data_IF_553628450690
#
_entry.id   IF_553628450690
#
_cell.length_a   1.000
_cell.length_b   1.000
_cell.length_c   1.000
_cell.angle_alpha   90.00
_cell.angle_beta   90.00
_cell.angle_gamma   90.00
#
_symmetry.space_group_name_H-M   'P 1'
#
loop_
_entity.id
_entity.type
_entity.pdbx_description
1 polymer ?
#
# COMPACT_ATOMS: atom_id res chain seq x y z
N UNK A 1 19.65 2.59 3.35
CA UNK A 1 18.96 1.58 2.62
C UNK A 1 17.63 1.96 1.48
N UNK A 2 17.40 1.73 0.81
CA UNK A 2 15.92 1.83 -0.42
C UNK A 2 14.95 1.48 0.50
N UNK A 3 13.43 2.58 0.57
CA UNK A 3 12.59 1.36 1.34
C UNK A 3 11.80 1.14 -0.62
N UNK A 4 11.11 -0.40 -0.02
CA UNK A 4 10.59 -1.20 -0.44
C UNK A 4 9.20 -0.37 -0.81
N UNK A 5 8.80 -0.29 -2.00
CA UNK A 5 7.72 0.56 -2.68
C UNK A 5 6.95 -0.53 -2.97
N UNK A 6 5.77 -1.50 -2.74
CA UNK A 6 4.98 -2.02 -3.85
C UNK A 6 3.47 -1.47 -3.97
N UNK A 7 3.29 -1.60 -5.22
CA UNK A 7 1.83 -0.86 -5.43
C UNK A 7 0.56 -2.13 -5.86
N UNK A 8 -0.30 -1.80 -5.43
CA UNK A 8 -1.45 -3.23 -5.61
C UNK A 8 -2.37 -2.38 -6.37
N UNK A 9 -2.47 -2.45 -8.04
CA UNK A 9 -3.33 -1.67 -9.51
C UNK A 9 -4.42 -2.50 -9.20
N UNK A 10 -5.60 -1.72 -8.99
CA UNK A 10 -6.84 -2.57 -9.45
C UNK A 10 -7.98 -1.37 -10.39
N UNK A 11 -8.95 -2.81 -10.55
CA UNK A 11 -10.05 -2.18 -11.35
C UNK A 11 -11.44 -2.44 -11.03
N UNK A 12 -12.19 -1.79 -9.88
CA UNK A 12 -13.14 -1.58 -9.86
C UNK A 12 -13.44 -2.12 -7.98
N UNK A 13 -14.84 -2.03 -7.34
CA UNK A 13 -15.45 -1.72 -6.26
C UNK A 13 -14.97 -3.07 -4.88
N UNK A 14 -15.28 -4.35 -5.96
CA UNK A 14 -14.59 -5.57 -5.07
C UNK A 14 -13.45 -5.79 -5.18
N UNK A 15 -12.31 -5.17 -5.91
CA UNK A 15 -11.17 -5.30 -5.78
C UNK A 15 -10.39 -4.84 -4.47
N UNK A 16 -11.14 -3.23 -4.77
CA UNK A 16 -10.90 -2.16 -3.46
C UNK A 16 -10.42 -3.00 -1.96
N UNK A 17 -11.00 -3.55 -1.74
CA UNK A 17 -11.25 -4.21 -0.29
C UNK A 17 -9.79 -5.38 -0.31
N UNK A 18 -9.51 -5.99 -1.21
CA UNK A 18 -8.60 -7.43 -1.43
C UNK A 18 -7.25 -6.19 -1.59
N UNK A 19 -7.23 -5.20 -2.53
CA UNK A 19 -5.86 -4.35 -2.69
C UNK A 19 -5.83 -4.22 -1.24
N UNK A 20 -6.76 -3.06 -0.09
CA UNK A 20 -6.30 -2.59 1.15
C UNK A 20 -5.73 -3.89 1.85
N UNK A 21 -6.45 -5.03 1.88
CA UNK A 21 -6.28 -6.27 2.64
C UNK A 21 -4.97 -6.67 2.39
N UNK A 22 -4.34 -6.91 0.97
CA UNK A 22 -3.18 -7.04 0.79
C UNK A 22 -1.68 -5.80 1.36
N UNK A 23 -1.82 -4.70 1.16
CA UNK A 23 -1.04 -3.97 1.80
C UNK A 23 -0.98 -3.89 2.74
N UNK A 24 -1.60 -3.69 3.93
CA UNK A 24 -1.75 -4.06 5.17
C UNK A 24 -1.15 -5.04 5.44
N UNK A 25 -1.24 -6.26 4.96
CA UNK A 25 -0.60 -7.65 4.85
C UNK A 25 0.58 -7.12 5.01
N UNK A 26 1.38 -7.00 3.71
CA UNK A 26 2.67 -6.54 4.17
C UNK A 26 3.34 -5.66 5.00
N UNK A 27 2.44 -4.86 5.50
CA UNK A 27 2.61 -3.53 6.44
C UNK A 27 3.03 -3.98 7.88
N UNK A 28 1.66 -5.40 8.07
CA UNK A 28 1.69 -6.22 9.27
C UNK A 28 2.99 -7.20 9.25
N UNK A 29 3.11 -7.64 8.24
CA UNK A 29 4.56 -8.32 8.22
C UNK A 29 5.77 -7.86 8.08
N UNK A 30 6.06 -6.57 7.85
CA UNK A 30 7.05 -5.86 8.01
C UNK A 30 7.16 -5.64 9.71
N UNK A 31 5.79 -4.96 10.30
CA UNK A 31 6.46 -4.62 11.63
C UNK A 31 6.25 -5.80 12.50
N UNK A 32 6.40 -7.27 11.98
CA UNK A 32 6.31 -8.52 12.78
C UNK A 32 7.67 -8.65 12.77
N UNK A 33 8.44 -8.36 12.00
CA UNK A 33 9.36 -8.61 11.46
C UNK A 33 10.61 -7.52 11.82
N UNK A 34 10.11 -6.66 12.49
CA UNK A 34 11.22 -5.15 13.13
C UNK A 34 11.39 -4.37 12.19
N UNK A 35 10.32 -4.19 11.00
CA UNK A 35 10.78 -3.36 10.09
C UNK A 35 9.52 -2.17 10.06
N UNK A 36 10.25 -1.33 9.73
CA UNK A 36 8.83 -0.10 9.31
C UNK A 36 7.98 -0.09 8.12
N UNK A 37 6.79 0.56 8.79
CA UNK A 37 5.65 0.42 7.38
C UNK A 37 4.46 1.49 7.38
N UNK A 38 4.11 1.78 6.33
CA UNK A 38 2.97 2.38 5.91
C UNK A 38 1.92 1.81 4.94
N UNK A 39 1.03 1.75 4.92
CA UNK A 39 -0.08 1.17 3.87
C UNK A 39 -1.21 2.17 3.54
N UNK A 40 -1.40 2.94 2.38
CA UNK A 40 -2.29 4.00 1.64
C UNK A 40 -2.62 3.62 0.37
N UNK A 41 -3.83 4.27 0.52
CA UNK A 41 -4.87 4.68 -0.82
C UNK A 41 -4.16 5.38 -1.99
N UNK A 42 -4.09 5.68 -3.23
CA UNK A 42 -4.50 6.82 -4.04
C UNK A 42 -5.26 6.35 -4.79
N UNK A 43 -6.33 7.66 -4.39
CA UNK A 43 -7.31 7.63 -5.64
C UNK A 43 -7.11 8.35 -6.79
N UNK A 44 -7.16 8.14 -7.93
CA UNK A 44 -7.91 8.68 -9.20
C UNK A 44 -9.58 9.16 -8.82
N UNK A 45 -10.37 9.69 -9.46
CA UNK A 45 -11.40 10.35 -9.07
C UNK A 45 -12.35 9.17 -9.14
N UNK A 46 -12.98 8.63 -7.81
CA UNK A 46 -13.76 7.43 -7.45
C UNK A 46 -13.47 6.18 -7.74
N UNK A 47 -12.80 5.46 -7.08
CA UNK A 47 -12.54 4.09 -7.30
C UNK A 47 -13.93 3.09 -7.17
N UNK A 48 -15.08 3.66 -6.83
CA UNK A 48 -16.40 3.44 -6.76
C UNK A 48 -16.72 3.21 -8.45
N UNK A 49 -15.93 3.24 -9.15
CA UNK A 49 -16.26 3.56 -11.20
C UNK A 49 -15.13 2.77 -11.28
N UNK A 50 -16.21 1.31 -11.82
CA UNK A 50 -15.66 0.33 -12.39
C UNK A 50 -15.04 0.58 -13.75
N UNK A 51 -13.50 0.27 -13.88
CA UNK A 51 -12.71 0.44 -14.71
C UNK A 51 -12.08 1.45 -14.87
N UNK A 52 -12.19 2.42 -13.84
CA UNK A 52 -11.28 3.10 -13.58
C UNK A 52 -9.99 2.73 -12.26
N UNK A 53 -8.66 2.52 -13.32
CA UNK A 53 -7.10 2.06 -11.94
C UNK A 53 -7.52 3.10 -10.93
N UNK A 54 -7.16 2.08 -10.12
CA UNK A 54 -7.00 2.89 -8.37
C UNK A 54 -5.30 2.21 -8.14
N UNK A 55 -5.15 2.36 -7.21
CA UNK A 55 -3.87 2.06 -6.40
C UNK A 55 -3.69 1.99 -4.99
N UNK A 56 -3.39 0.56 -4.59
CA UNK A 56 -2.99 1.26 -2.86
C UNK A 56 -1.57 0.98 -2.85
N UNK A 57 -0.70 1.21 -2.04
CA UNK A 57 0.71 1.82 -1.97
C UNK A 57 0.93 0.71 -0.37
N UNK A 58 2.06 -0.17 -0.26
CA UNK A 58 2.70 -0.78 0.50
C UNK A 58 3.80 0.16 0.56
N UNK A 59 4.32 0.56 1.67
CA UNK A 59 5.88 1.27 1.72
C UNK A 59 6.58 0.46 3.03
N UNK A 60 7.85 -0.09 3.23
CA UNK A 60 8.53 -0.71 4.41
C UNK A 60 10.20 -0.19 3.97
N UNK A 61 10.64 -0.25 5.09
CA UNK A 61 11.94 0.97 5.74
C UNK A 61 12.52 -0.15 6.58
N UNK A 62 13.87 -0.08 6.68
CA UNK A 62 14.57 -0.80 8.26
C UNK A 62 14.52 -0.08 9.37
N UNK A 63 14.31 1.52 8.86
CA UNK A 63 13.97 2.89 9.80
C UNK A 63 13.21 3.80 9.83
N UNK A 64 12.62 3.83 10.47
CA UNK A 64 11.48 5.41 10.87
C UNK A 64 11.75 5.96 10.03
N UNK A 65 13.08 6.60 9.83
CA UNK A 65 13.77 7.83 9.35
C UNK A 65 13.57 7.91 8.00
N UNK A 66 13.70 6.57 6.98
CA UNK A 66 14.05 6.08 5.94
C UNK A 66 12.59 5.71 5.71
N UNK A 67 11.43 5.49 6.06
CA UNK A 67 9.80 5.53 5.99
C UNK A 67 9.22 7.07 5.95
N UNK A 68 9.43 7.87 6.61
CA UNK A 68 9.37 9.16 6.85
C UNK A 68 9.86 10.16 5.17
N UNK A 69 10.89 9.75 4.79
CA UNK A 69 11.73 10.14 3.55
C UNK A 69 10.51 9.92 2.32
N UNK A 70 9.61 9.15 2.31
CA UNK A 70 8.79 8.65 1.22
C UNK A 70 7.17 9.05 1.13
#
# INVERSE_FOLDING_TARGET
>A
MAALICEVVYRGIFQKNLAARITRGIVLSARKSGRWGIAFGRYGDSPQRNGIPAKDFAIVADTKEELEQN
#
